data_IF_580744618023
#
_entry.id   IF_580744618023
#
_cell.length_a   1.000
_cell.length_b   1.000
_cell.length_c   1.000
_cell.angle_alpha   90.00
_cell.angle_beta   90.00
_cell.angle_gamma   90.00
#
_symmetry.space_group_name_H-M   'P 1'
#
loop_
_entity.id
_entity.type
_entity.pdbx_description
1 polymer ?
#
# COMPACT_ATOMS: atom_id res chain seq x y z
N UNK A 1 37.72 0.36 13.13
CA UNK A 1 36.60 -0.74 12.37
C UNK A 1 36.77 -1.91 11.95
N UNK A 2 35.75 -2.84 12.80
CA UNK A 2 35.35 -4.19 12.80
C UNK A 2 34.70 -4.62 11.33
N UNK A 3 34.84 -5.92 10.82
CA UNK A 3 34.37 -6.56 9.76
C UNK A 3 32.99 -6.13 10.15
N UNK A 4 32.46 -6.49 11.18
CA UNK A 4 31.39 -5.74 10.84
C UNK A 4 30.37 -4.55 11.12
N UNK A 5 31.31 -3.33 11.37
CA UNK A 5 31.24 -1.84 10.96
C UNK A 5 31.58 -1.95 9.36
N UNK A 6 32.68 -2.83 8.72
CA UNK A 6 32.62 -2.55 7.53
C UNK A 6 31.22 -3.01 6.69
N UNK A 7 30.73 -4.38 6.79
CA UNK A 7 29.41 -4.76 6.47
C UNK A 7 28.20 -3.93 6.41
N UNK A 8 28.38 -3.49 8.01
CA UNK A 8 26.91 -2.29 7.73
C UNK A 8 27.06 -1.09 7.24
N UNK A 9 28.41 -0.58 7.18
CA UNK A 9 29.15 0.75 6.04
C UNK A 9 28.18 0.01 4.68
N UNK A 10 28.52 -1.37 4.18
CA UNK A 10 28.31 -1.72 2.79
C UNK A 10 26.74 -1.51 2.53
N UNK A 11 26.23 -2.11 3.73
CA UNK A 11 24.88 -2.07 3.78
C UNK A 11 24.29 -1.23 3.90
N UNK A 12 24.13 0.27 4.41
CA UNK A 12 23.57 1.13 4.76
C UNK A 12 23.62 2.21 3.62
N UNK A 13 25.39 1.75 2.88
CA UNK A 13 25.35 2.73 1.66
C UNK A 13 24.73 2.10 0.68
N UNK A 14 24.30 0.78 0.43
CA UNK A 14 24.04 -0.10 -0.88
C UNK A 14 22.25 0.66 -0.67
N UNK A 15 21.29 0.70 0.46
CA UNK A 15 20.21 0.89 1.04
C UNK A 15 20.61 2.95 0.32
N UNK A 16 21.18 3.66 0.59
CA UNK A 16 21.42 5.10 0.46
C UNK A 16 21.19 4.89 -0.93
N UNK A 17 22.19 4.24 -1.77
CA UNK A 17 22.29 4.18 -3.45
C UNK A 17 20.68 3.88 -3.81
N UNK A 18 19.61 2.95 -3.47
CA UNK A 18 18.65 2.50 -3.43
C UNK A 18 17.63 3.73 -3.20
N UNK A 19 17.89 5.16 -2.60
CA UNK A 19 17.04 6.26 -2.28
C UNK A 19 16.19 5.98 -0.90
N UNK A 20 17.09 4.99 -0.08
CA UNK A 20 16.28 4.98 1.48
C UNK A 20 17.17 6.23 2.14
N UNK A 21 16.61 6.74 2.69
CA UNK A 21 16.93 7.91 3.53
C UNK A 21 16.28 7.80 5.23
N UNK A 22 15.04 7.11 4.90
CA UNK A 22 14.27 7.28 6.35
C UNK A 22 14.52 5.44 6.90
N UNK A 23 14.93 5.35 8.32
CA UNK A 23 14.98 4.05 8.75
C UNK A 23 14.08 3.93 10.06
N UNK A 24 13.68 3.08 10.02
CA UNK A 24 12.48 2.40 11.29
C UNK A 24 13.52 1.47 12.29
N UNK A 25 14.12 1.80 13.47
CA UNK A 25 14.85 0.99 14.00
C UNK A 25 14.56 0.32 15.20
N UNK A 26 14.43 -0.98 15.29
CA UNK A 26 14.51 -1.54 16.48
C UNK A 26 15.39 -1.70 17.89
N UNK A 27 15.64 -1.69 19.42
CA UNK A 27 16.46 -1.98 19.85
C UNK A 27 16.76 -3.93 19.35
N UNK A 28 18.27 -3.80 19.63
CA UNK A 28 19.10 -5.03 19.45
C UNK A 28 20.80 -4.54 19.62
N UNK A 29 21.23 -5.69 20.39
CA UNK A 29 22.49 -5.77 20.23
C UNK A 29 23.51 -6.18 18.78
N UNK A 30 22.70 -7.14 18.22
CA UNK A 30 23.49 -7.53 17.46
C UNK A 30 23.25 -6.58 15.73
N UNK A 31 22.03 -5.73 15.61
CA UNK A 31 22.08 -4.68 14.95
C UNK A 31 22.62 -3.31 15.46
N UNK A 32 23.32 -3.49 16.23
CA UNK A 32 24.06 -2.36 16.80
C UNK A 32 25.25 -1.43 15.70
N UNK A 33 25.52 -2.22 14.76
CA UNK A 33 26.59 -1.70 14.40
C UNK A 33 26.22 -1.13 12.58
N UNK A 34 24.53 -1.19 12.57
CA UNK A 34 23.61 -0.90 11.59
C UNK A 34 23.00 0.46 11.78
N UNK A 35 22.77 0.55 13.19
CA UNK A 35 21.89 1.62 13.81
C UNK A 35 22.94 2.28 13.83
N UNK A 36 24.54 2.59 14.63
CA UNK A 36 25.23 3.47 14.42
C UNK A 36 25.53 4.10 13.29
N UNK A 37 25.85 3.28 12.42
CA UNK A 37 26.21 3.46 10.97
C UNK A 37 25.33 4.75 10.62
N UNK A 38 23.97 3.98 10.54
CA UNK A 38 22.48 4.81 9.97
C UNK A 38 22.72 6.48 10.42
N UNK A 39 22.77 6.57 12.28
CA UNK A 39 23.14 7.63 12.98
C UNK A 39 24.17 8.67 12.67
N UNK A 40 25.33 8.08 12.21
CA UNK A 40 26.29 8.91 11.74
C UNK A 40 26.66 9.14 10.56
N UNK A 41 26.03 8.71 9.42
CA UNK A 41 25.46 9.02 8.61
C UNK A 41 24.69 10.28 8.23
N UNK A 42 23.78 10.75 9.27
CA UNK A 42 23.20 11.97 9.22
C UNK A 42 21.34 11.65 8.27
N UNK A 43 21.70 9.94 8.23
CA UNK A 43 19.95 9.63 8.27
C UNK A 43 18.75 9.57 9.00
N UNK A 44 17.55 9.64 8.60
CA UNK A 44 16.70 9.37 9.12
C UNK A 44 16.29 8.18 10.37
N UNK A 45 16.42 8.03 11.67
CA UNK A 45 15.93 7.15 12.14
C UNK A 45 14.84 6.98 13.04
N UNK A 46 13.78 6.52 13.06
CA UNK A 46 12.52 6.18 13.89
C UNK A 46 12.72 5.65 14.58
N UNK A 47 13.00 5.59 15.85
CA UNK A 47 13.25 4.31 17.13
C UNK A 47 11.51 4.14 17.46
N UNK A 48 11.74 2.29 17.51
CA UNK A 48 10.54 1.48 18.22
C UNK A 48 11.01 0.68 18.87
N UNK A 49 9.98 0.25 19.49
CA UNK A 49 10.26 -1.24 21.10
C UNK A 49 9.53 -2.31 20.30
N UNK A 50 8.56 -2.23 19.55
CA UNK A 50 7.07 -2.99 18.70
C UNK A 50 8.20 -3.21 16.89
N UNK A 51 8.69 -3.95 16.42
CA UNK A 51 9.08 -4.42 15.70
C UNK A 51 7.87 -4.70 14.83
N UNK A 52 6.58 -5.41 14.90
CA UNK A 52 5.38 -5.32 14.15
C UNK A 52 4.84 -3.91 13.97
N UNK A 53 4.76 -3.28 15.08
CA UNK A 53 4.54 -1.99 14.70
C UNK A 53 5.48 -0.89 13.80
N UNK A 54 6.64 -0.97 14.23
CA UNK A 54 7.83 -0.40 13.39
C UNK A 54 7.78 -0.73 11.86
N UNK A 55 7.65 -2.02 11.50
CA UNK A 55 7.29 -2.45 10.01
C UNK A 55 6.15 -1.74 9.25
N UNK A 56 4.93 -1.68 10.13
CA UNK A 56 3.66 -0.80 9.31
C UNK A 56 3.73 0.79 9.72
N UNK A 57 4.95 1.52 10.59
CA UNK A 57 5.21 2.34 10.50
C UNK A 57 5.75 2.74 9.14
N UNK A 58 7.00 1.84 8.66
CA UNK A 58 7.52 2.04 7.69
C UNK A 58 6.88 1.99 6.28
N UNK A 59 6.13 1.13 6.61
CA UNK A 59 4.98 1.04 5.54
C UNK A 59 4.42 1.89 4.95
N UNK A 60 3.73 2.69 6.06
CA UNK A 60 3.15 4.21 6.03
C UNK A 60 4.25 5.30 5.63
N UNK A 61 5.17 5.40 6.33
CA UNK A 61 6.37 5.96 5.67
C UNK A 61 6.36 6.20 4.33
N UNK A 62 6.63 4.99 3.46
CA UNK A 62 6.98 4.60 2.37
C UNK A 62 5.68 5.17 1.02
N UNK A 63 4.40 4.71 1.80
CA UNK A 63 3.22 5.48 1.09
C UNK A 63 3.45 6.85 1.17
N UNK A 64 3.24 7.73 2.16
CA UNK A 64 3.90 8.88 2.36
C UNK A 64 4.57 10.00 1.35
N UNK A 65 5.89 9.48 1.61
CA UNK A 65 7.21 9.73 0.60
C UNK A 65 7.41 8.96 -0.85
N UNK A 66 6.34 8.44 -1.18
CA UNK A 66 6.19 7.90 -1.70
C UNK A 66 8.01 7.10 -2.51
N UNK A 67 8.73 6.71 -1.26
CA UNK A 67 9.95 6.61 -1.00
C UNK A 67 10.24 4.92 -0.73
N UNK A 68 11.61 4.11 -1.05
CA UNK A 68 11.64 3.18 -0.49
C UNK A 68 11.51 3.14 1.12
N UNK A 69 11.78 2.80 2.18
CA UNK A 69 11.54 2.49 3.55
C UNK A 69 12.44 1.41 4.37
N UNK A 70 13.28 1.83 5.01
CA UNK A 70 13.74 0.47 5.51
C UNK A 70 13.46 -0.10 7.30
N UNK A 71 13.24 -0.89 7.69
CA UNK A 71 12.80 -1.39 8.85
C UNK A 71 13.87 -2.20 9.55
N UNK A 72 14.75 -2.18 10.29
CA UNK A 72 16.00 -2.45 11.11
C UNK A 72 15.32 -3.16 12.63
N UNK A 73 15.92 -4.40 12.42
CA UNK A 73 15.81 -5.41 13.67
C UNK A 73 16.94 -6.27 13.76
N UNK A 74 16.98 -6.49 15.34
CA UNK A 74 17.81 -7.28 15.80
C UNK A 74 17.65 -9.00 15.07
N UNK A 75 18.49 -10.08 15.35
CA UNK A 75 18.20 -11.47 14.94
C UNK A 75 16.96 -11.72 15.91
N UNK A 76 17.08 -12.62 15.14
CA UNK A 76 15.83 -14.06 16.10
C UNK A 76 14.03 -13.95 15.59
N UNK A 77 13.24 -13.96 16.57
CA UNK A 77 11.84 -14.01 16.61
C UNK A 77 11.51 -11.98 16.14
N UNK A 78 12.63 -11.22 16.52
CA UNK A 78 12.24 -9.51 15.92
C UNK A 78 12.01 -9.52 14.19
N UNK A 79 12.96 -10.81 13.91
CA UNK A 79 12.64 -10.80 12.14
C UNK A 79 11.02 -11.38 11.94
N UNK A 80 10.71 -12.30 12.18
CA UNK A 80 9.38 -12.65 12.18
C UNK A 80 8.28 -12.14 12.75
N UNK A 81 8.32 -10.76 13.25
CA UNK A 81 7.42 -9.93 13.81
C UNK A 81 7.23 -8.84 12.27
N UNK A 82 8.05 -8.73 11.60
CA UNK A 82 7.97 -7.69 10.27
C UNK A 82 7.19 -8.58 9.75
N UNK A 83 6.90 -10.12 9.61
CA UNK A 83 6.06 -10.80 8.57
C UNK A 83 4.56 -10.18 8.00
N UNK A 84 4.12 -9.79 8.97
CA UNK A 84 2.30 -8.85 8.26
C UNK A 84 2.64 -7.79 7.79
N UNK A 85 3.49 -6.89 7.96
CA UNK A 85 3.96 -5.78 7.16
C UNK A 85 4.45 -6.31 5.85
N UNK A 86 5.13 -7.23 5.94
CA UNK A 86 5.97 -7.35 4.71
C UNK A 86 4.72 -7.93 3.90
N UNK A 87 3.88 -8.91 4.35
CA UNK A 87 2.55 -9.77 3.26
C UNK A 87 1.66 -8.05 2.92
N UNK A 88 1.52 -6.96 3.48
CA UNK A 88 0.29 -5.91 3.72
C UNK A 88 1.52 -5.04 2.60
N UNK A 89 2.79 -5.21 2.25
CA UNK A 89 3.41 -4.68 1.54
C UNK A 89 3.88 -4.95 -0.14
N UNK A 90 3.94 -6.51 -0.27
CA UNK A 90 3.78 -7.28 -0.88
C UNK A 90 2.03 -6.90 -2.00
N UNK A 91 1.01 -7.23 -1.15
CA UNK A 91 -0.57 -6.86 -2.14
C UNK A 91 -0.49 -5.45 -1.95
N UNK A 92 0.04 -4.72 -1.47
CA UNK A 92 0.01 -2.99 -1.99
C UNK A 92 1.19 -2.84 -2.66
N UNK A 93 2.18 -3.25 -3.05
CA UNK A 93 3.01 -2.79 -3.42
C UNK A 93 4.15 -1.87 -3.55
N UNK A 94 4.07 -1.70 -1.80
CA UNK A 94 4.67 -0.86 -0.64
C UNK A 94 6.24 -0.87 -0.99
N UNK A 95 7.49 -0.40 -0.94
CA UNK A 95 8.53 -0.61 -1.23
C UNK A 95 9.22 -0.70 0.15
N UNK A 96 9.19 -1.52 0.74
CA UNK A 96 9.48 -1.85 2.66
C UNK A 96 11.09 -2.75 2.34
N UNK A 97 11.80 -2.17 2.87
CA UNK A 97 13.00 -3.22 2.86
C UNK A 97 13.69 -3.86 4.35
N UNK A 98 13.22 -4.90 4.47
CA UNK A 98 13.45 -5.45 5.74
C UNK A 98 14.79 -5.49 5.88
N UNK A 99 15.51 -4.66 6.95
CA UNK A 99 17.27 -5.07 7.06
C UNK A 99 17.57 -5.47 8.62
N UNK A 100 17.81 -7.00 8.49
CA UNK A 100 17.61 -7.32 9.53
C UNK A 100 19.35 -8.30 9.65
N UNK A 101 19.49 -7.82 11.34
CA UNK A 101 21.00 -8.55 11.83
C UNK A 101 20.97 -9.78 11.64
N UNK A 102 21.84 -9.93 11.50
CA UNK A 102 22.30 -12.27 11.93
C UNK A 102 23.26 -12.28 12.56
N UNK A 103 23.34 -13.61 13.18
CA UNK A 103 24.45 -14.28 13.31
C UNK A 103 25.60 -14.21 12.42
N UNK A 104 26.68 -14.94 12.57
CA UNK A 104 27.37 -15.61 11.38
C UNK A 104 26.82 -16.74 10.77
N UNK A 105 26.85 -17.02 9.39
CA UNK A 105 25.93 -18.28 8.91
C UNK A 105 26.00 -19.64 10.01
N UNK A 106 27.99 -19.80 10.47
CA UNK A 106 28.13 -21.08 11.00
C UNK A 106 27.75 -21.23 12.12
N UNK A 107 26.67 -20.28 13.13
CA UNK A 107 25.76 -20.56 13.88
C UNK A 107 24.39 -21.06 13.72
N UNK A 108 23.81 -21.14 12.68
CA UNK A 108 22.71 -21.79 11.58
C UNK A 108 22.87 -23.61 12.18
N UNK A 109 21.40 -24.22 12.65
CA UNK A 109 21.32 -24.88 13.11
C UNK A 109 22.29 -25.40 14.08
N UNK A 110 22.99 -24.48 14.76
CA UNK A 110 23.74 -24.76 16.26
C UNK A 110 23.16 -25.01 17.64
N UNK A 111 21.77 -24.42 17.48
CA UNK A 111 21.36 -23.76 19.08
C UNK A 111 21.33 -22.75 19.49
N UNK A 112 22.76 -22.41 18.78
CA UNK A 112 22.83 -20.87 19.48
C UNK A 112 21.75 -20.32 20.37
N UNK A 113 21.77 -18.96 21.11
CA UNK A 113 20.63 -18.13 21.57
C UNK A 113 20.48 -17.45 20.33
N UNK A 114 19.44 -16.84 20.17
CA UNK A 114 18.83 -15.99 19.12
C UNK A 114 19.19 -15.87 17.32
N UNK A 115 19.11 -17.04 17.53
CA UNK A 115 19.73 -17.38 16.04
C UNK A 115 18.05 -18.63 15.35
N UNK A 116 18.14 -17.96 14.50
CA UNK A 116 17.16 -18.70 13.58
C UNK A 116 17.16 -18.90 12.10
N UNK A 117 17.04 -19.58 11.67
CA UNK A 117 16.68 -19.59 9.82
C UNK A 117 15.83 -18.20 9.23
N UNK A 118 16.89 -16.84 9.30
CA UNK A 118 16.66 -16.10 8.70
C UNK A 118 16.86 -16.21 7.11
N UNK A 119 17.55 -16.66 6.72
CA UNK A 119 17.40 -16.70 5.10
C UNK A 119 16.18 -16.98 4.55
N UNK A 120 15.94 -16.23 4.04
CA UNK A 120 14.35 -16.62 2.75
C UNK A 120 13.45 -17.11 3.91
N UNK A 121 13.15 -16.11 5.06
CA UNK A 121 12.47 -16.54 5.92
C UNK A 121 11.09 -16.02 5.64
N UNK A 122 11.00 -14.17 4.40
CA UNK A 122 9.46 -14.00 4.50
C UNK A 122 9.22 -14.54 2.73
N UNK A 123 10.11 -15.98 2.01
CA UNK A 123 9.51 -16.66 0.87
C UNK A 123 8.90 -15.97 0.18
N UNK A 124 8.00 -16.13 -0.41
CA UNK A 124 7.09 -15.52 -1.34
C UNK A 124 6.68 -14.41 -1.45
N UNK A 125 6.77 -13.56 -0.02
CA UNK A 125 6.43 -12.48 0.04
C UNK A 125 7.55 -11.76 0.15
N UNK A 126 9.05 -11.63 0.21
CA UNK A 126 9.49 -10.58 -0.40
C UNK A 126 10.02 -11.10 -1.86
N UNK A 127 9.95 -9.86 -2.85
CA UNK A 127 10.44 -10.18 -3.81
C UNK A 127 12.10 -10.06 -4.42
N UNK A 128 12.45 -9.98 -3.58
CA UNK A 128 14.08 -10.01 -3.54
C UNK A 128 14.66 -10.25 -2.59
N UNK A 129 15.98 -11.13 -1.73
CA UNK A 129 16.64 -11.44 -0.76
C UNK A 129 18.11 -11.81 -0.80
N UNK A 130 18.74 -10.90 -0.43
CA UNK A 130 20.04 -11.04 -0.41
C UNK A 130 20.65 -11.77 1.33
N UNK A 131 21.24 -12.78 1.75
CA UNK A 131 22.50 -13.12 2.92
C UNK A 131 23.67 -12.66 2.75
N UNK A 132 24.17 -11.91 3.29
CA UNK A 132 25.55 -11.23 3.07
C UNK A 132 25.87 -11.60 4.57
N UNK A 133 27.57 -11.88 4.10
CA UNK A 133 27.95 -11.99 5.27
C UNK A 133 29.58 -11.51 5.60
N UNK A 134 29.79 -10.62 4.39
CA UNK A 134 31.38 -10.10 3.73
C UNK A 134 30.86 -9.63 2.21
N UNK A 135 32.06 -8.46 1.64
CA UNK A 135 31.93 -7.79 0.34
C UNK A 135 31.31 -6.67 0.05
N UNK A 136 31.06 -6.34 -1.12
CA UNK A 136 29.85 -5.11 -1.73
C UNK A 136 28.85 -5.92 -1.88
N UNK A 137 27.55 -4.87 -1.41
CA UNK A 137 26.06 -5.60 -1.25
C UNK A 137 25.47 -4.33 -2.43
N UNK A 138 25.05 -5.43 -3.49
CA UNK A 138 24.27 -5.34 -4.64
C UNK A 138 23.07 -5.24 -4.70
N UNK A 139 22.04 -4.06 -4.23
CA UNK A 139 20.64 -3.88 -4.49
C UNK A 139 20.29 -3.66 -5.67
N UNK A 140 21.16 -3.58 -6.71
CA UNK A 140 20.66 -3.82 -8.17
C UNK A 140 19.03 -4.11 -8.52
N UNK A 141 19.16 -5.53 -7.92
CA UNK A 141 18.23 -6.09 -8.96
C UNK A 141 16.58 -5.47 -8.05
N UNK A 142 16.29 -5.26 -6.87
CA UNK A 142 15.14 -4.62 -6.24
C UNK A 142 14.91 -3.61 -7.18
N UNK A 143 13.88 -3.26 -7.79
CA UNK A 143 13.19 -2.40 -8.76
C UNK A 143 12.58 -1.27 -7.75
N UNK A 144 12.06 -1.74 -5.93
CA UNK A 144 11.38 -0.82 -5.77
C UNK A 144 9.70 -1.21 -5.21
N UNK A 145 9.69 -2.80 -6.07
CA UNK A 145 7.87 -2.57 -6.55
C UNK A 145 7.33 -3.30 -5.51
N UNK A 146 7.80 -3.34 -4.34
CA UNK A 146 6.82 -4.48 -3.48
C UNK A 146 8.31 -4.43 -2.36
N UNK A 147 8.01 -5.69 -1.09
CA UNK A 147 8.95 -5.64 -0.01
C UNK A 147 10.07 -6.19 -0.38
N UNK A 148 11.35 -6.38 -0.13
CA UNK A 148 12.70 -6.82 -0.24
C UNK A 148 13.53 -7.41 1.24
N UNK A 149 14.03 -8.34 1.24
CA UNK A 149 15.47 -8.59 2.48
C UNK A 149 16.48 -8.68 2.80
N UNK A 150 17.43 -7.63 3.31
CA UNK A 150 18.43 -7.88 3.18
C UNK A 150 19.32 -8.49 4.53
N UNK A 151 19.26 -9.59 4.90
CA UNK A 151 19.83 -10.00 6.16
C UNK A 151 21.55 -10.25 6.03
N UNK A 152 21.81 -9.84 7.26
CA UNK A 152 23.64 -9.17 7.29
C UNK A 152 23.73 -9.96 8.36
N UNK A 153 24.31 -11.00 8.03
CA UNK A 153 25.70 -11.50 8.78
C UNK A 153 26.29 -11.02 10.08
N UNK A 154 26.27 -10.73 10.97
CA UNK A 154 27.73 -9.81 11.83
C UNK A 154 28.33 -10.54 12.89
N UNK A 155 29.52 -10.88 12.72
CA UNK A 155 30.62 -11.38 13.71
C UNK A 155 31.40 -10.42 14.96
N UNK A 156 31.38 -11.16 15.70
CA UNK A 156 32.12 -10.05 16.95
C UNK A 156 33.41 -10.23 16.53
N UNK A 157 34.26 -8.91 17.16
CA UNK A 157 33.64 -7.97 17.96
C UNK A 157 32.56 -7.33 17.18
N UNK A 158 31.64 -6.69 17.38
CA UNK A 158 30.49 -5.70 17.09
C UNK A 158 30.59 -4.89 16.88
N UNK A 159 31.49 -3.52 17.65
CA UNK A 159 32.09 -2.31 17.89
C UNK A 159 33.25 -2.38 17.65
N UNK A 160 34.04 -1.44 17.41
CA UNK A 160 35.50 -1.22 17.94
C UNK A 160 35.42 0.22 18.65
N UNK A 161 36.56 0.36 19.25
CA UNK A 161 36.37 1.79 20.46
C UNK A 161 37.01 2.72 19.39
N UNK A 162 36.63 3.87 18.49
CA UNK A 162 37.26 4.50 18.15
C UNK A 162 36.51 4.82 16.37
N UNK A 163 35.72 4.12 16.01
CA UNK A 163 35.51 3.86 14.44
C UNK A 163 34.94 5.64 14.27
N UNK A 164 35.50 6.80 13.39
CA UNK A 164 35.50 7.73 12.84
C UNK A 164 34.20 7.62 12.03
N UNK A 165 33.13 9.00 12.42
CA UNK A 165 32.59 9.50 11.17
C UNK A 165 32.75 9.07 9.76
N UNK A 166 31.45 7.87 9.04
CA UNK A 166 31.59 7.61 7.71
C UNK A 166 31.23 8.88 6.91
N UNK A 167 31.67 9.46 5.62
CA UNK A 167 31.91 10.24 4.90
C UNK A 167 30.23 10.40 4.12
N UNK A 168 29.84 11.11 4.12
CA UNK A 168 28.13 11.37 3.70
C UNK A 168 28.25 10.62 2.72
N UNK A 169 26.85 9.64 2.28
CA UNK A 169 26.80 9.07 1.25
C UNK A 169 25.55 9.95 0.76
N UNK A 170 26.08 10.37 -0.47
CA UNK A 170 24.99 11.34 -1.21
C UNK A 170 24.02 10.22 -1.82
N UNK A 171 22.49 10.76 -1.25
CA UNK A 171 21.65 10.04 -2.06
C UNK A 171 21.47 9.87 -3.20
N UNK A 172 21.49 8.92 -3.71
CA UNK A 172 20.89 9.27 -5.41
C UNK A 172 19.81 9.38 -5.45
N UNK A 173 19.72 10.08 -6.31
CA UNK A 173 17.58 10.51 -6.88
C UNK A 173 17.34 9.71 -7.00
N UNK A 174 15.89 10.52 -6.20
CA UNK A 174 14.24 9.12 -5.92
C UNK A 174 14.30 8.63 -7.58
N UNK A 175 14.31 7.49 -8.05
CA UNK A 175 13.54 6.71 -8.51
C UNK A 175 12.35 5.94 -8.01
N UNK A 176 11.38 6.57 -7.97
CA UNK A 176 10.06 5.47 -7.35
C UNK A 176 9.85 4.38 -8.39
N UNK A 177 8.96 3.18 -8.05
CA UNK A 177 9.09 1.96 -8.33
C UNK A 177 9.71 2.08 -9.73
N UNK A 178 10.28 1.22 -10.12
CA UNK A 178 11.16 1.34 -11.67
C UNK A 178 10.15 0.21 -12.40
N UNK A 179 9.06 0.84 -12.48
CA UNK A 179 7.94 0.19 -13.33
C UNK A 179 8.58 -0.01 -14.72
N UNK A 180 8.83 -1.26 -15.23
CA UNK A 180 9.41 -1.39 -16.60
C UNK A 180 8.36 -1.36 -17.66
N UNK A 181 8.59 0.40 -18.53
CA UNK A 181 7.66 0.26 -19.37
C UNK A 181 7.28 -0.87 -20.38
N UNK A 182 6.04 -1.50 -19.54
CA UNK A 182 5.71 -2.65 -20.27
C UNK A 182 5.13 -2.02 -21.72
N UNK A 183 5.65 -2.51 -23.16
CA UNK A 183 5.29 -2.21 -24.32
C UNK A 183 3.95 -2.45 -24.21
N UNK A 184 2.52 -1.84 -24.70
CA UNK A 184 1.24 -1.47 -24.53
C UNK A 184 0.89 -1.89 -26.14
N UNK A 185 0.41 -3.78 -26.18
CA UNK A 185 -0.51 -3.90 -27.64
C UNK A 185 -1.60 -3.29 -27.35
N UNK A 186 -2.09 -2.23 -28.08
CA UNK A 186 -3.90 -1.98 -28.51
C UNK A 186 -4.62 -3.02 -28.35
N UNK A 187 -5.26 -3.22 -27.70
CA UNK A 187 -6.46 -4.25 -27.13
C UNK A 187 -7.74 -3.55 -27.22
N UNK A 188 -8.88 -4.40 -28.00
CA UNK A 188 -10.05 -4.00 -28.57
C UNK A 188 -11.08 -5.02 -27.44
N UNK A 189 -11.90 -3.75 -26.94
CA UNK A 189 -12.64 -4.83 -25.45
C UNK A 189 -13.86 -3.77 -25.96
N UNK A 190 -15.36 -4.66 -25.41
CA UNK A 190 -16.61 -3.84 -25.04
C UNK A 190 -17.00 -2.59 -24.77
N UNK A 191 -17.55 -1.96 -24.94
CA UNK A 191 -17.36 -0.56 -24.47
C UNK A 191 -17.89 -1.55 -22.62
N UNK A 192 -17.40 -0.89 -21.41
CA UNK A 192 -17.87 -1.26 -20.21
C UNK A 192 -19.11 -0.54 -19.88
N UNK A 193 -20.29 -1.46 -19.15
CA UNK A 193 -20.98 -1.23 -18.66
C UNK A 193 -21.46 -0.38 -17.24
N UNK A 194 -20.17 -0.84 -16.92
CA UNK A 194 -19.56 -0.52 -15.13
C UNK A 194 -18.35 -0.20 -15.13
N UNK A 195 -17.74 0.73 -14.92
CA UNK A 195 -16.31 1.09 -14.50
C UNK A 195 -16.02 1.34 -12.53
N UNK A 196 -15.03 -0.18 -12.06
CA UNK A 196 -15.03 0.20 -10.89
C UNK A 196 -13.64 1.02 -10.51
N UNK A 197 -13.69 2.01 -10.09
CA UNK A 197 -12.32 2.82 -9.02
C UNK A 197 -11.89 2.31 -7.94
N UNK A 198 -10.24 1.34 -8.20
CA UNK A 198 -9.60 1.28 -6.95
C UNK A 198 -8.84 2.34 -6.67
N UNK A 199 -7.94 1.72 -5.77
CA UNK A 199 -6.75 2.85 -5.45
C UNK A 199 -6.14 3.15 -6.64
N UNK A 200 -5.80 3.97 -6.76
CA UNK A 200 -4.69 4.65 -8.14
C UNK A 200 -3.80 5.48 -7.71
N UNK A 201 -2.78 5.80 -8.55
CA UNK A 201 -1.35 5.90 -7.32
C UNK A 201 -1.76 7.75 -8.20
N UNK A 202 -1.21 8.18 -7.61
CA UNK A 202 -1.59 9.62 -7.55
C UNK A 202 -0.97 10.27 -8.85
N UNK A 203 0.55 9.94 -9.34
CA UNK A 203 0.90 10.25 -10.45
C UNK A 203 0.08 9.73 -12.16
N UNK A 204 -0.70 8.93 -12.03
CA UNK A 204 -1.69 7.76 -12.85
C UNK A 204 -3.11 8.82 -12.77
N UNK A 205 -3.64 9.73 -11.64
CA UNK A 205 -5.09 10.10 -11.40
C UNK A 205 -5.47 11.30 -12.52
N UNK A 206 -4.87 11.57 -13.02
CA UNK A 206 -5.21 12.82 -14.17
C UNK A 206 -5.38 12.47 -15.39
N UNK A 207 -4.59 11.12 -15.85
CA UNK A 207 -4.70 10.09 -16.93
C UNK A 207 -5.52 9.69 -17.05
N UNK A 208 -5.63 8.64 -16.21
CA UNK A 208 -7.60 7.67 -15.70
C UNK A 208 -8.63 9.21 -15.66
N UNK A 209 -8.25 10.04 -14.92
CA UNK A 209 -9.94 11.21 -15.50
C UNK A 209 -9.97 11.87 -16.84
N UNK A 210 -9.05 12.19 -17.44
CA UNK A 210 -9.57 12.18 -18.61
C UNK A 210 -9.69 11.21 -19.97
N UNK A 211 -9.25 10.00 -19.58
CA UNK A 211 -10.18 8.96 -20.05
C UNK A 211 -11.56 8.75 -19.76
N UNK A 212 -11.75 8.70 -18.44
CA UNK A 212 -12.91 8.50 -18.05
C UNK A 212 -14.07 9.64 -18.29
N UNK A 213 -13.84 10.79 -18.59
CA UNK A 213 -14.72 11.83 -19.16
C UNK A 213 -14.90 11.88 -20.60
N UNK A 214 -14.17 11.05 -20.72
CA UNK A 214 -14.50 10.62 -22.20
C UNK A 214 -15.06 9.76 -22.63
N UNK A 215 -15.69 8.60 -21.75
CA UNK A 215 -15.68 7.58 -22.14
C UNK A 215 -17.29 7.64 -21.41
N UNK A 216 -17.93 7.94 -20.62
CA UNK A 216 -19.11 8.43 -19.91
C UNK A 216 -19.70 7.18 -20.05
N UNK A 217 -19.20 6.20 -18.93
CA UNK A 217 -19.98 4.98 -18.26
C UNK A 217 -20.17 4.98 -17.21
N UNK A 218 -21.17 4.57 -16.48
CA UNK A 218 -21.13 4.33 -15.13
C UNK A 218 -20.16 3.86 -13.72
N UNK A 219 -19.86 4.33 -12.92
CA UNK A 219 -18.49 4.44 -12.05
C UNK A 219 -19.00 4.24 -10.99
N UNK A 220 -18.38 3.32 -10.28
CA UNK A 220 -18.40 2.85 -8.61
C UNK A 220 -17.20 3.05 -8.19
N UNK A 221 -16.48 4.24 -7.46
CA UNK A 221 -15.56 4.98 -7.19
C UNK A 221 -15.08 4.91 -5.61
N UNK A 222 -14.11 3.56 -4.91
CA UNK A 222 -13.23 3.43 -3.75
C UNK A 222 -13.18 5.23 -2.97
N UNK A 223 -13.20 5.42 -2.13
CA UNK A 223 -12.56 5.93 -1.45
C UNK A 223 -11.30 6.62 -1.90
N UNK A 224 -10.22 5.49 -1.79
CA UNK A 224 -8.67 5.70 -2.20
C UNK A 224 -8.48 5.72 -3.69
N UNK A 225 -9.64 5.37 -4.24
CA UNK A 225 -9.47 6.04 -5.86
C UNK A 225 -8.61 7.52 -6.28
N UNK A 226 -8.82 8.74 -4.95
CA UNK A 226 -8.95 9.84 -5.25
C UNK A 226 -9.49 10.78 -6.55
N UNK A 227 -10.65 9.94 -7.37
CA UNK A 227 -11.23 9.80 -8.44
C UNK A 227 -12.49 9.97 -7.52
N UNK A 228 -12.93 9.73 -7.09
CA UNK A 228 -14.40 9.41 -6.36
C UNK A 228 -15.04 10.87 -6.16
N UNK A 229 -14.73 11.77 -5.53
CA UNK A 229 -15.15 13.42 -5.66
C UNK A 229 -14.87 13.70 -6.62
N UNK A 230 -14.48 13.70 -8.40
CA UNK A 230 -13.55 14.31 -9.04
C UNK A 230 -15.12 15.07 -9.41
N UNK A 231 -14.95 16.27 -10.49
CA UNK A 231 -16.30 17.03 -10.63
C UNK A 231 -16.48 16.52 -12.11
N UNK A 232 -15.55 16.57 -12.84
CA UNK A 232 -15.52 16.29 -14.43
C UNK A 232 -16.24 14.66 -14.08
N UNK A 233 -16.48 13.89 -13.11
CA UNK A 233 -17.20 11.93 -13.18
C UNK A 233 -18.73 12.73 -12.89
N UNK A 234 -19.05 13.59 -12.03
CA UNK A 234 -20.14 13.31 -11.39
C UNK A 234 -21.30 12.89 -11.56
N UNK A 235 -21.53 13.17 -13.10
CA UNK A 235 -22.76 13.12 -13.96
C UNK A 235 -22.86 11.24 -14.29
N UNK A 236 -21.70 10.63 -13.52
CA UNK A 236 -21.58 9.16 -13.79
C UNK A 236 -21.71 8.26 -12.97
N UNK A 237 -21.48 9.25 -11.33
CA UNK A 237 -20.66 8.49 -10.58
C UNK A 237 -22.59 7.53 -9.91
N UNK A 238 -21.56 6.35 -9.52
CA UNK A 238 -23.05 5.70 -8.48
C UNK A 238 -22.79 5.59 -7.43
N UNK A 239 -24.03 6.54 -6.55
CA UNK A 239 -23.62 7.14 -5.32
C UNK A 239 -25.08 5.91 -4.54
N UNK A 240 -25.89 5.26 -4.88
CA UNK A 240 -26.57 4.46 -4.08
C UNK A 240 -25.75 3.28 -4.08
N UNK A 241 -24.48 3.36 -4.12
CA UNK A 241 -23.71 2.11 -3.74
C UNK A 241 -24.00 0.45 -3.94
N UNK A 242 -23.67 -0.30 -3.41
CA UNK A 242 -23.52 -1.67 -4.37
C UNK A 242 -25.29 -2.20 -4.78
N UNK A 243 -25.79 -1.77 -3.41
CA UNK A 243 -27.21 -2.08 -3.97
C UNK A 243 -28.28 -1.02 -5.18
N UNK A 244 -27.53 -0.67 -5.49
CA UNK A 244 -28.10 -0.03 -6.98
C UNK A 244 -27.49 -1.05 -8.03
N UNK A 245 -26.69 -1.59 -7.87
CA UNK A 245 -26.64 -2.28 -8.79
C UNK A 245 -26.83 -3.86 -9.42
N UNK A 246 -27.92 -4.31 -7.96
CA UNK A 246 -28.41 -5.68 -8.20
C UNK A 246 -29.03 -5.99 -9.09
N UNK A 247 -30.00 -5.37 -9.77
CA UNK A 247 -31.19 -5.75 -10.72
C UNK A 247 -30.56 -4.83 -12.29
N UNK A 248 -29.31 -4.62 -12.03
CA UNK A 248 -28.73 -3.68 -13.48
C UNK A 248 -28.15 -4.34 -13.90
N UNK A 249 -28.41 -4.76 -15.23
CA UNK A 249 -28.05 -5.60 -16.47
C UNK A 249 -26.42 -4.84 -16.55
N UNK A 250 -25.30 -5.79 -16.14
CA UNK A 250 -24.13 -5.57 -16.40
C UNK A 250 -23.55 -7.09 -16.92
N UNK A 251 -22.63 -6.72 -18.37
CA UNK A 251 -21.96 -7.70 -19.29
C UNK A 251 -20.78 -7.67 -19.06
N UNK A 252 -20.03 -6.31 -19.05
CA UNK A 252 -18.49 -6.21 -19.06
C UNK A 252 -18.62 -4.87 -17.67
N UNK A 253 -17.39 -5.27 -16.99
CA UNK A 253 -16.93 -4.44 -16.01
C UNK A 253 -15.64 -4.25 -16.38
N UNK A 254 -15.36 -3.10 -16.20
CA UNK A 254 -13.37 -2.25 -15.88
C UNK A 254 -13.10 -1.93 -14.95
N UNK A 255 -12.49 -2.38 -14.04
CA UNK A 255 -11.62 -2.38 -12.76
C UNK A 255 -10.69 -0.99 -13.16
N UNK A 256 -9.93 0.29 -12.50
CA UNK A 256 -8.80 0.49 -12.65
C UNK A 256 -8.37 0.91 -11.36
N UNK A 257 -7.26 0.39 -11.02
CA UNK A 257 -6.47 0.82 -9.96
C UNK A 257 -6.84 -0.50 -9.08
N UNK A 258 -6.28 -0.27 -7.68
CA UNK A 258 -6.49 -1.65 -6.63
C UNK A 258 -7.14 -2.26 -6.52
N UNK A 259 -7.19 -3.52 -6.23
CA UNK A 259 -8.80 -4.48 -5.54
C UNK A 259 -9.75 -3.31 -4.83
N UNK A 260 -11.08 -2.98 -5.45
CA UNK A 260 -12.00 -2.19 -4.60
C UNK A 260 -12.54 -2.83 -3.25
N UNK A 261 -13.10 -2.26 -2.60
CA UNK A 261 -13.52 -2.14 -1.39
C UNK A 261 -15.02 -3.00 -1.42
N UNK A 262 -15.54 -2.83 -2.02
CA UNK A 262 -16.84 -2.75 -2.84
C UNK A 262 -17.14 -4.32 -2.62
N UNK A 263 -18.91 -4.73 -1.71
CA UNK A 263 -19.77 -5.91 -2.34
C UNK A 263 -19.93 -6.44 -3.62
N UNK A 264 -19.95 -5.38 -4.68
CA UNK A 264 -20.34 -6.25 -5.92
C UNK A 264 -19.17 -6.66 -6.48
N UNK A 265 -18.32 -6.42 -6.06
CA UNK A 265 -16.63 -6.73 -6.79
C UNK A 265 -16.54 -8.23 -6.52
N UNK A 266 -16.92 -8.45 -4.98
CA UNK A 266 -16.98 -9.82 -4.88
C UNK A 266 -18.12 -11.17 -5.39
N UNK A 267 -19.35 -10.10 -5.67
CA UNK A 267 -20.12 -11.27 -6.32
C UNK A 267 -20.21 -11.45 -7.45
N UNK A 268 -19.31 -10.59 -8.48
CA UNK A 268 -18.53 -11.09 -9.60
C UNK A 268 -18.20 -12.16 -9.97
N UNK A 269 -17.49 -13.01 -8.51
CA UNK A 269 -17.24 -14.35 -8.34
C UNK A 269 -18.17 -15.51 -8.90
N UNK A 270 -19.96 -14.79 -8.61
CA UNK A 270 -20.72 -15.46 -8.79
C UNK A 270 -21.95 -14.89 -9.98
N UNK A 271 -20.75 -14.58 -10.79
CA UNK A 271 -21.54 -14.12 -11.55
C UNK A 271 -20.72 -14.47 -13.22
N UNK A 272 -20.62 -15.16 -13.63
CA UNK A 272 -19.09 -16.14 -14.58
C UNK A 272 -19.34 -15.28 -16.08
N UNK A 273 -20.77 -15.07 -16.35
CA UNK A 273 -21.21 -14.75 -17.54
C UNK A 273 -20.62 -12.85 -17.61
N UNK A 274 -20.36 -12.34 -16.54
CA UNK A 274 -20.06 -10.81 -16.50
C UNK A 274 -18.31 -11.03 -16.84
N UNK A 275 -18.01 -10.42 -18.60
CA UNK A 275 -16.48 -9.86 -18.49
C UNK A 275 -15.89 -9.03 -17.87
N UNK A 276 -15.00 -9.25 -17.19
CA UNK A 276 -14.21 -8.52 -15.84
C UNK A 276 -12.79 -8.40 -16.71
N UNK A 277 -12.50 -6.84 -17.10
CA UNK A 277 -11.17 -6.09 -17.44
C UNK A 277 -10.80 -5.46 -16.47
N UNK A 278 -9.31 -5.52 -16.37
CA UNK A 278 -8.83 -4.88 -14.81
C UNK A 278 -7.68 -4.15 -15.81
N UNK A 279 -7.09 -3.00 -15.50
CA UNK A 279 -6.17 -2.27 -15.57
C UNK A 279 -5.34 -2.21 -14.28
N UNK A 280 -3.98 -2.84 -14.30
CA UNK A 280 -3.30 -3.07 -13.28
C UNK A 280 -1.99 -3.32 -13.49
N UNK A 281 -1.01 -2.44 -12.78
CA UNK A 281 0.60 -2.89 -13.12
C UNK A 281 0.38 -4.12 -12.66
N UNK A 282 0.28 -4.84 -11.46
CA UNK A 282 0.69 -5.71 -10.26
C UNK A 282 0.27 -6.81 -10.34
N UNK A 283 -0.89 -7.19 -11.21
CA UNK A 283 -1.48 -8.57 -11.34
C UNK A 283 -2.23 -9.16 -10.13
N UNK A 284 -2.61 -8.10 -9.25
CA UNK A 284 -3.85 -8.41 -8.04
C UNK A 284 -4.71 -8.43 -8.50
N UNK A 285 -5.50 -9.20 -9.30
CA UNK A 285 -6.76 -9.87 -9.81
C UNK A 285 -8.17 -9.38 -9.00
N UNK A 286 -7.58 -9.60 -7.56
CA UNK A 286 -9.08 -9.57 -6.48
C UNK A 286 -10.51 -10.26 -7.21
N UNK A 287 -10.58 -11.56 -7.83
CA UNK A 287 -10.97 -12.60 -8.25
C UNK A 287 -10.40 -13.56 -7.68
N UNK A 288 -10.85 -14.92 -7.83
CA UNK A 288 -10.59 -16.11 -7.85
C UNK A 288 -10.90 -17.21 -9.70
N UNK A 289 -11.56 -15.85 -10.45
CA UNK A 289 -12.21 -16.52 -11.43
C UNK A 289 -11.07 -15.49 -12.76
N UNK A 290 -10.63 -15.68 -13.69
CA UNK A 290 -9.91 -15.47 -15.05
C UNK A 290 -10.37 -13.85 -15.01
N UNK A 291 -9.75 -12.83 -14.96
CA UNK A 291 -10.10 -11.82 -15.76
C UNK A 291 -8.76 -11.04 -16.49
N UNK A 292 -8.80 -10.45 -17.61
CA UNK A 292 -8.17 -9.69 -18.58
C UNK A 292 -7.54 -8.89 -18.12
N UNK A 293 -5.98 -8.69 -17.72
CA UNK A 293 -5.27 -8.10 -17.00
C UNK A 293 -4.10 -6.90 -18.06
N UNK A 294 -4.92 -5.53 -18.20
CA UNK A 294 -4.00 -4.84 -18.98
C UNK A 294 -3.05 -3.84 -17.94
N UNK A 295 -1.78 -3.60 -18.87
CA UNK A 295 -0.90 -3.14 -18.36
C UNK A 295 -1.15 -1.33 -18.08
N UNK A 296 -1.56 -1.04 -18.77
CA UNK A 296 -2.17 0.82 -19.22
C UNK A 296 -3.47 1.09 -19.92
N UNK A 297 -3.95 1.73 -19.42
CA UNK A 297 -5.05 2.65 -19.84
C UNK A 297 -4.78 2.72 -21.63
N UNK A 298 -4.06 3.38 -21.63
CA UNK A 298 -3.51 3.70 -23.82
C UNK A 298 -3.72 2.73 -24.45
N UNK A 299 -3.35 1.29 -23.77
CA UNK A 299 -3.98 -0.07 -24.99
C UNK A 299 -5.48 -0.14 -25.10
N UNK A 300 -6.21 0.74 -24.40
CA UNK A 300 -7.73 0.07 -24.36
C UNK A 300 -8.33 1.21 -25.67
N UNK A 301 -9.01 0.41 -26.81
CA UNK A 301 -10.40 0.79 -27.36
C UNK A 301 -10.90 -0.17 -27.46
N UNK A 302 -12.42 0.76 -27.40
CA UNK A 302 -13.35 -0.10 -27.48
C UNK A 302 -14.02 -0.18 -28.87
N UNK A 303 -14.84 -1.69 -29.14
CA UNK A 303 -15.52 -2.09 -30.17
C UNK A 303 -16.33 -1.27 -30.22
N UNK A 304 -16.88 -1.04 -31.60
CA UNK A 304 -18.76 -0.22 -31.93
C UNK A 304 -19.33 -1.18 -31.25
N UNK A 305 -20.23 -0.59 -30.52
CA UNK A 305 -21.39 -0.61 -29.46
C UNK A 305 -22.79 0.25 -30.24
N UNK A 306 -23.91 -0.52 -30.04
CA UNK A 306 -25.18 0.14 -30.28
C UNK A 306 -25.77 0.29 -29.00
N UNK A 307 -25.91 1.87 -28.28
CA UNK A 307 -26.53 2.28 -27.35
C UNK A 307 -24.74 2.77 -26.46
N UNK A 308 -25.29 4.06 -25.74
CA UNK A 308 -24.38 4.00 -24.19
C UNK A 308 -24.87 3.24 -23.23
N UNK A 309 -23.32 2.82 -22.47
CA UNK A 309 -23.94 2.93 -21.37
C UNK A 309 -25.22 3.43 -20.41
N UNK A 310 -25.59 2.86 -19.50
CA UNK A 310 -26.81 3.39 -18.93
C UNK A 310 -26.31 3.63 -17.43
N UNK A 311 -27.10 4.59 -16.43
CA UNK A 311 -26.62 4.62 -15.15
C UNK A 311 -27.85 3.78 -14.78
N UNK A 312 -27.69 2.84 -13.39
CA UNK A 312 -28.61 1.89 -12.93
C UNK A 312 -29.98 2.62 -12.73
N UNK A 313 -31.35 2.03 -13.02
CA UNK A 313 -32.54 2.63 -12.49
C UNK A 313 -32.54 3.02 -11.23
N UNK A 314 -32.35 2.05 -10.65
CA UNK A 314 -32.26 2.15 -9.10
C UNK A 314 -31.45 2.94 -8.25
N UNK A 315 -29.94 3.73 -8.79
CA UNK A 315 -29.50 4.66 -8.47
C UNK A 315 -30.16 6.10 -7.67
N UNK A 316 -31.05 6.40 -7.99
CA UNK A 316 -31.61 7.52 -7.55
C UNK A 316 -32.22 7.24 -6.32
N UNK A 317 -33.23 6.24 -6.71
CA UNK A 317 -34.02 5.53 -5.25
C UNK A 317 -32.96 5.09 -4.43
N UNK A 318 -32.00 4.46 -4.45
CA UNK A 318 -30.69 3.90 -3.80
C UNK A 318 -30.44 4.86 -3.05
N UNK A 319 -29.94 6.16 -3.51
CA UNK A 319 -29.53 7.06 -3.26
C UNK A 319 -30.00 7.91 -2.11
N UNK A 320 -31.65 8.28 -2.11
CA UNK A 320 -32.53 8.94 -1.32
C UNK A 320 -32.72 7.98 -0.03
N UNK A 321 -33.32 6.56 -0.51
CA UNK A 321 -32.88 5.70 0.55
C UNK A 321 -32.00 5.81 1.89
N UNK A 322 -30.90 5.61 1.02
CA UNK A 322 -29.65 5.86 2.20
C UNK A 322 -29.48 7.26 2.89
N UNK A 323 -29.70 8.24 2.16
CA UNK A 323 -30.09 9.68 2.81
C UNK A 323 -31.17 9.87 3.87
N UNK A 324 -32.16 9.24 4.08
CA UNK A 324 -33.19 8.88 5.03
C UNK A 324 -32.97 8.13 6.07
N UNK A 325 -32.33 7.49 5.44
CA UNK A 325 -31.73 6.06 6.77
C UNK A 325 -31.07 6.41 7.74
N UNK A 326 -29.71 7.22 6.98
CA UNK A 326 -28.53 8.03 7.52
C UNK A 326 -29.21 9.43 8.54
N UNK A 327 -30.54 10.38 7.86
CA UNK A 327 -30.97 10.66 8.75
C UNK A 327 -31.82 10.80 9.67
N UNK A 328 -32.39 9.41 9.86
CA UNK A 328 -33.44 8.45 11.21
C UNK A 328 -32.56 8.20 12.08
N UNK A 329 -31.28 7.33 11.40
CA UNK A 329 -30.76 6.86 12.30
C UNK A 329 -29.02 7.60 12.73
N UNK A 330 -29.22 9.09 13.20
CA UNK A 330 -27.92 9.93 13.53
C UNK A 330 -26.66 9.28 14.24
N UNK A 331 -27.20 8.14 15.10
CA UNK A 331 -26.52 7.24 16.29
C UNK A 331 -26.03 6.19 15.36
N UNK A 332 -25.91 6.02 14.47
CA UNK A 332 -25.44 4.77 13.15
C UNK A 332 -23.75 4.87 13.05
N UNK A 333 -22.89 3.72 13.23
CA UNK A 333 -22.00 4.05 12.31
C UNK A 333 -21.35 4.63 11.41
N UNK A 334 -22.02 4.35 10.16
CA UNK A 334 -22.06 4.89 8.86
C UNK A 334 -22.76 6.13 9.19
N UNK A 335 -23.79 6.98 9.97
CA UNK A 335 -24.02 8.63 10.24
C UNK A 335 -22.76 9.00 10.69
N UNK A 336 -22.33 8.63 12.02
CA UNK A 336 -21.16 8.93 12.72
C UNK A 336 -20.07 9.32 11.57
N UNK A 337 -19.49 8.09 10.78
CA UNK A 337 -18.66 8.43 9.34
C UNK A 337 -18.79 9.48 9.02
N UNK A 338 -20.02 9.77 8.39
CA UNK A 338 -20.34 11.04 8.17
C UNK A 338 -20.17 12.28 8.53
N UNK A 339 -20.54 12.59 9.60
CA UNK A 339 -20.73 13.28 10.40
C UNK A 339 -19.05 13.63 10.40
N UNK A 340 -18.19 12.58 10.88
CA UNK A 340 -16.82 13.20 11.34
C UNK A 340 -16.02 13.58 9.81
N UNK A 341 -16.66 13.00 8.62
CA UNK A 341 -15.85 13.49 7.47
C UNK A 341 -16.56 14.88 7.32
N UNK A 342 -17.64 15.51 7.16
CA UNK A 342 -18.10 17.11 7.46
C UNK A 342 -17.29 17.87 8.37
N UNK A 343 -17.06 17.07 9.21
CA UNK A 343 -16.10 18.14 10.36
C UNK A 343 -14.78 18.15 10.58
N UNK A 344 -13.93 17.43 9.21
CA UNK A 344 -12.86 17.26 8.90
C UNK A 344 -12.70 18.62 8.40
N UNK A 345 -11.62 19.45 8.72
CA UNK A 345 -10.78 20.63 7.50
C UNK A 345 -10.83 19.87 5.91
N UNK A 346 -10.55 20.81 4.92
CA UNK A 346 -10.46 20.45 3.64
C UNK A 346 -8.85 20.15 4.01
N UNK A 347 -8.80 19.35 2.68
CA UNK A 347 -7.32 18.93 2.18
C UNK A 347 -6.39 18.17 3.09
N UNK A 348 -7.01 17.45 4.17
CA UNK A 348 -5.97 16.61 5.14
C UNK A 348 -6.56 15.07 4.74
N UNK A 349 -5.16 14.74 5.24
CA UNK A 349 -5.01 13.15 5.41
C UNK A 349 -6.32 12.30 5.58
N UNK A 350 -7.25 11.62 5.39
CA UNK A 350 -7.37 10.19 5.88
C UNK A 350 -7.55 9.42 6.04
N UNK A 351 -7.39 8.39 6.77
CA UNK A 351 -6.61 7.27 6.84
C UNK A 351 -7.96 6.53 7.62
N UNK A 352 -8.19 5.36 6.38
CA UNK A 352 -9.74 4.29 7.18
C UNK A 352 -8.97 2.59 7.16
N UNK A 353 -9.29 2.53 8.73
CA UNK A 353 -8.96 1.13 9.50
C UNK A 353 -9.86 0.00 8.42
N UNK A 354 -9.20 -1.16 8.42
CA UNK A 354 -10.17 -1.86 8.15
C UNK A 354 -11.30 -2.61 8.85
N UNK A 355 -12.01 -3.34 7.85
CA UNK A 355 -13.16 -4.25 8.08
C UNK A 355 -14.31 -2.76 8.59
N UNK A 356 -15.02 -2.33 8.95
CA UNK A 356 -16.31 -1.54 8.80
C UNK A 356 -16.14 -0.39 8.26
N UNK A 357 -14.88 0.75 8.62
CA UNK A 357 -14.77 2.48 8.97
C UNK A 357 -14.64 2.41 7.06
N UNK A 358 -13.47 1.69 6.93
CA UNK A 358 -13.32 2.22 4.92
C UNK A 358 -15.07 1.57 4.27
N UNK A 359 -15.55 0.63 5.02
CA UNK A 359 -16.83 0.22 3.70
C UNK A 359 -17.73 1.66 4.11
N UNK A 360 -18.35 2.19 5.35
CA UNK A 360 -18.84 2.79 5.93
C UNK A 360 -18.76 4.02 5.50
N UNK A 361 -17.36 4.39 4.97
CA UNK A 361 -16.87 5.85 4.16
C UNK A 361 -17.56 5.63 2.89
N UNK A 362 -17.09 4.36 2.13
CA UNK A 362 -17.80 4.63 0.95
C UNK A 362 -18.87 4.34 0.95
N UNK A 363 -20.16 3.93 2.39
CA UNK A 363 -21.28 4.04 2.10
C UNK A 363 -22.13 5.64 1.97
N UNK A 364 -21.69 5.82 2.70
CA UNK A 364 -21.98 6.97 4.16
C UNK A 364 -21.38 8.31 3.38
N UNK A 365 -19.94 8.58 3.22
CA UNK A 365 -19.68 10.29 2.89
C UNK A 365 -20.31 10.63 1.20
N UNK A 366 -20.42 11.30 1.36
CA UNK A 366 -21.36 12.25 0.30
C UNK A 366 -20.06 12.27 -0.91
N UNK A 367 -19.87 12.70 -1.72
CA UNK A 367 -19.24 12.54 -3.22
C UNK A 367 -19.11 14.07 -3.55
N UNK A 368 -18.50 14.57 -2.39
CA UNK A 368 -18.08 16.63 -2.15
C UNK A 368 -16.76 16.34 -2.24
N UNK A 369 -16.00 17.23 -3.35
CA UNK A 369 -14.73 17.36 -3.65
C UNK A 369 -13.89 18.33 -2.32
N UNK A 370 -13.27 17.43 -0.79
CA UNK A 370 -12.81 18.30 -0.05
C UNK A 370 -10.95 18.22 -0.43
N UNK A 371 -11.33 18.19 -1.47
CA UNK A 371 -9.54 17.44 -1.25
C UNK A 371 -9.03 16.82 -0.40
N UNK A 372 -9.81 16.03 0.28
CA UNK A 372 -9.29 14.42 1.36
C UNK A 372 -8.09 14.08 0.56
N UNK A 373 -6.93 13.27 0.86
CA UNK A 373 -6.20 12.67 0.70
C UNK A 373 -6.65 11.14 1.84
N UNK A 374 -7.40 10.31 0.90
CA UNK A 374 -7.71 8.89 1.66
C UNK A 374 -7.12 8.11 0.95
N UNK A 375 -6.84 7.02 2.50
CA UNK A 375 -5.74 6.05 2.45
C UNK A 375 -5.98 4.80 3.03
N UNK A 376 -6.05 3.62 2.75
CA UNK A 376 -5.86 2.09 4.15
C UNK A 376 -5.01 1.41 3.42
N UNK A 377 -5.19 0.42 4.32
CA UNK A 377 -4.28 -1.25 4.12
C UNK A 377 -5.46 -1.95 3.65
N UNK A 378 -4.95 -1.82 2.48
CA UNK A 378 -5.62 -3.04 1.38
C UNK A 378 -5.41 -3.60 0.81
N UNK A 379 -4.02 -4.45 1.04
CA UNK A 379 -3.15 -5.29 0.49
C UNK A 379 -3.84 -6.49 1.25
N UNK A 380 -3.51 -7.02 1.80
CA UNK A 380 -4.20 -8.63 2.66
C UNK A 380 -5.17 -8.11 3.36
N UNK A 381 -5.55 -6.52 4.27
CA UNK A 381 -6.95 -6.40 4.89
C UNK A 381 -6.52 -6.29 6.21
N UNK A 382 -5.41 -6.49 7.00
CA UNK A 382 -5.33 -7.28 8.43
C UNK A 382 -5.43 -6.16 9.56
N UNK A 383 -5.90 -6.17 10.40
CA UNK A 383 -6.08 -5.16 11.81
C UNK A 383 -4.77 -4.85 12.42
N UNK A 384 -3.89 -5.35 12.08
CA UNK A 384 -2.65 -5.52 13.04
C UNK A 384 -1.52 -4.61 12.99
N UNK A 385 -1.87 -3.34 12.10
CA UNK A 385 -0.93 -2.46 12.23
C UNK A 385 -1.84 -1.13 11.47
N UNK A 386 -2.73 -0.90 11.50
CA UNK A 386 -3.51 0.56 11.02
C UNK A 386 -3.39 1.34 11.57
N UNK A 387 -2.61 1.63 12.85
CA UNK A 387 -2.74 2.96 14.01
C UNK A 387 -0.91 3.40 13.73
N UNK A 388 -0.66 2.16 13.63
CA UNK A 388 1.16 2.31 12.94
C UNK A 388 1.47 2.90 11.84
N UNK A 389 0.30 2.22 10.47
CA UNK A 389 0.79 3.10 9.44
C UNK A 389 -0.30 3.95 9.42
N UNK A 390 -0.95 4.58 10.18
CA UNK A 390 -1.49 6.05 10.21
C UNK A 390 -0.42 6.78 10.66
N UNK A 391 0.51 6.75 11.52
CA UNK A 391 1.54 7.36 12.08
C UNK A 391 2.51 7.61 11.56
N UNK A 392 2.89 6.42 11.09
CA UNK A 392 3.71 7.27 9.60
C UNK A 392 3.25 7.70 8.43
N UNK A 393 2.18 7.57 7.96
CA UNK A 393 1.70 8.14 6.87
C UNK A 393 1.29 9.28 6.94
N UNK A 394 0.89 9.53 8.17
CA UNK A 394 0.39 10.72 9.20
C UNK A 394 1.56 11.60 9.08
N UNK A 395 2.98 11.64 9.71
CA UNK A 395 3.79 11.64 9.78
C UNK A 395 4.48 13.34 9.68
N UNK A 396 4.29 13.49 8.36
CA UNK A 396 4.58 15.14 7.82
C UNK A 396 3.54 15.58 7.90
N UNK A 397 2.12 15.45 7.84
CA UNK A 397 1.12 16.26 8.06
C UNK A 397 0.92 17.10 9.42
N UNK A 398 0.53 18.63 8.80
CA UNK A 398 0.10 19.26 9.81
C UNK A 398 -1.09 18.60 10.69
N UNK A 399 -1.89 18.16 10.15
CA UNK A 399 -3.09 17.65 10.57
C UNK A 399 -3.31 15.92 9.55
N UNK A 400 -3.72 15.06 9.98
CA UNK A 400 -4.53 13.99 10.06
C UNK A 400 -5.54 13.28 10.54
N UNK A 401 -6.74 12.36 10.14
CA UNK A 401 -7.67 12.18 10.66
C UNK A 401 -7.57 10.22 10.34
N UNK A 402 -7.79 9.13 11.44
CA UNK A 402 -8.10 7.94 11.66
C UNK A 402 -9.19 7.09 12.34
N UNK A 403 -9.64 6.96 10.87
CA UNK A 403 -10.92 6.07 11.89
C UNK A 403 -10.86 4.66 11.98
N UNK A 404 -10.81 4.09 12.85
CA UNK A 404 -10.76 2.80 13.33
C UNK A 404 -11.73 2.12 14.23
N UNK A 405 -12.09 0.89 14.05
CA UNK A 405 -12.75 -0.12 14.86
C UNK A 405 -11.68 -0.23 16.08
N UNK A 406 -12.63 -0.67 17.15
CA UNK A 406 -12.25 -0.68 18.50
C UNK A 406 -11.49 -2.33 18.31
N UNK A 407 -11.25 -3.07 17.87
CA UNK A 407 -10.21 -4.39 17.94
C UNK A 407 -9.40 -3.82 17.68
N UNK A 408 -9.36 -2.96 16.22
CA UNK A 408 -8.64 -2.91 15.52
C UNK A 408 -7.51 -1.76 16.17
N UNK A 409 -7.84 -0.85 17.06
CA UNK A 409 -7.34 -0.10 17.93
C UNK A 409 -6.93 -0.48 18.92
N UNK A 410 -7.33 -2.31 19.58
CA UNK A 410 -6.69 -2.64 20.51
C UNK A 410 -5.64 -4.00 20.37
N UNK A 411 -5.51 -4.32 19.06
CA UNK A 411 -4.37 -5.17 18.57
C UNK A 411 -3.44 -4.50 18.33
N UNK A 412 -2.76 -3.16 18.28
CA UNK A 412 -1.52 -2.03 17.41
C UNK A 412 -2.15 -0.65 18.07
#
# INVERSE_FOLDING_TARGET
MTDSEQLARAAIGSCTRRGIIEFVVCPGSRDSPLILEILRSGLVAYPFVDERAAAFFALGRAVATNRPVAVVTTSGTAVAELYPAVVEALYQRVPLLCLTADRPASFRGSGAPQVIEQRGLFCLYALESWDVSAGPIDLSRWEGNGPAHLNVCLSDPLLSDGSGAPAPVEPEPIVGPRGRKRKSVPVTMPRPDLVILGAIPRQDREKVLNKLVSWRCPILADAMSGLREAPGLQPWMIQGGDRALRDHPIHTVLRIGAVPTFRFWRDLETLPQVSVWSVECHGFRGLGRDCLCLPSLESIAFAPCEGAPQMPEAEMAMRERLERALAAHPGSEPAMVRALAAAMPSEVKVFLGNSLPVREWNLAVPYEDRGHWVWANRGANGIDGNLSTFFGWGADAAESWGIFGDLTTLYD
#
